data_IF_924300872543
#
_entry.id   IF_924300872543
#
_cell.length_a   1.000
_cell.length_b   1.000
_cell.length_c   1.000
_cell.angle_alpha   90.00
_cell.angle_beta   90.00
_cell.angle_gamma   90.00
#
_symmetry.space_group_name_H-M   'P 1'
#
loop_
_entity.id
_entity.type
_entity.pdbx_description
1 polymer ?
#
# COMPACT_ATOMS: atom_id res chain seq x y z
N UNK A 1 -10.51 -0.55 -22.03
CA UNK A 1 -9.48 -0.43 -21.39
C UNK A 1 -9.45 0.20 -19.84
N UNK A 2 -10.58 1.07 -19.90
CA UNK A 2 -10.74 1.78 -19.05
C UNK A 2 -10.94 1.47 -17.20
N UNK A 3 -11.51 0.05 -16.76
CA UNK A 3 -11.69 -0.71 -15.80
C UNK A 3 -10.31 -0.74 -14.87
N UNK A 4 -9.09 -1.66 -15.66
CA UNK A 4 -8.00 -1.85 -14.68
C UNK A 4 -7.38 -1.54 -13.97
N UNK A 5 -6.72 -0.13 -14.05
CA UNK A 5 -6.46 0.96 -13.33
C UNK A 5 -7.55 0.85 -12.73
N UNK A 6 -8.70 1.63 -12.87
CA UNK A 6 -9.64 1.88 -11.44
C UNK A 6 -9.74 0.38 -10.56
N UNK A 7 -9.32 -0.67 -10.99
CA UNK A 7 -9.45 -1.67 -10.13
C UNK A 7 -8.27 -1.92 -9.43
N UNK A 8 -7.21 -1.47 -9.72
CA UNK A 8 -6.10 -1.39 -9.19
C UNK A 8 -5.84 -0.75 -7.54
N UNK A 9 -6.05 1.05 -8.29
CA UNK A 9 -6.58 1.69 -7.28
C UNK A 9 -7.76 1.34 -6.13
N UNK A 10 -9.15 0.94 -6.35
CA UNK A 10 -9.53 0.63 -5.43
C UNK A 10 -9.37 -0.57 -4.72
N UNK A 11 -8.64 -1.30 -5.33
CA UNK A 11 -8.18 -2.63 -4.27
C UNK A 11 -6.23 -2.06 -3.76
N UNK A 12 -5.28 -0.97 -4.35
CA UNK A 12 -4.49 -0.03 -3.53
C UNK A 12 -4.81 0.31 -1.95
N UNK A 13 -6.08 1.23 -2.64
CA UNK A 13 -6.96 2.26 -1.32
C UNK A 13 -7.40 1.25 -0.22
N UNK A 14 -8.15 -0.01 -0.62
CA UNK A 14 -8.65 -1.31 0.54
C UNK A 14 -7.37 -1.67 1.46
N UNK A 15 -6.80 -2.40 0.40
CA UNK A 15 -5.24 -2.82 1.25
C UNK A 15 -4.59 -2.20 1.74
N UNK A 16 -4.55 -0.75 1.68
CA UNK A 16 -3.69 0.19 2.50
C UNK A 16 -4.93 0.67 3.72
N UNK A 17 -5.48 0.70 3.51
CA UNK A 17 -6.69 0.60 4.66
C UNK A 17 -6.71 -0.32 5.81
N UNK A 18 -6.75 -1.84 5.04
CA UNK A 18 -6.67 -2.65 6.10
C UNK A 18 -5.12 -3.17 6.67
N UNK A 19 -4.17 -2.73 6.06
CA UNK A 19 -3.05 -2.91 6.48
C UNK A 19 -2.37 -1.81 7.22
N UNK A 20 -2.92 -0.86 7.42
CA UNK A 20 -2.53 0.60 7.89
C UNK A 20 -3.31 0.50 9.78
N UNK A 21 -4.90 -0.03 9.74
CA UNK A 21 -5.56 -0.31 10.27
C UNK A 21 -4.92 -1.62 10.99
N UNK A 22 -4.47 -2.35 10.54
CA UNK A 22 -3.84 -3.63 11.41
C UNK A 22 -2.75 -3.05 12.08
N UNK A 23 -1.80 -2.72 11.47
CA UNK A 23 -0.45 -2.34 12.19
C UNK A 23 -0.54 -1.09 12.73
N UNK A 24 -1.37 -0.68 13.14
CA UNK A 24 -1.51 0.94 13.56
C UNK A 24 -1.90 0.45 15.22
N UNK A 25 -1.12 1.73 16.29
CA UNK A 25 -1.83 1.59 17.18
C UNK A 25 -2.87 1.38 18.23
N UNK A 26 -3.75 0.90 18.40
CA UNK A 26 -5.01 0.97 19.04
C UNK A 26 -5.37 2.13 19.83
N UNK A 27 -4.93 3.02 20.26
CA UNK A 27 -4.89 4.13 21.00
C UNK A 27 -4.29 5.16 20.75
N UNK A 28 -5.26 6.48 20.91
CA UNK A 28 -4.54 7.40 20.22
C UNK A 28 -4.64 8.09 19.02
N UNK A 29 -6.03 7.63 18.63
CA UNK A 29 -6.69 8.43 17.19
C UNK A 29 -7.47 9.67 17.90
N UNK A 30 -6.73 11.09 18.02
CA UNK A 30 -7.44 11.86 17.94
C UNK A 30 -7.93 12.38 16.68
N UNK A 31 -9.17 12.16 15.89
CA UNK A 31 -9.76 12.26 14.45
C UNK A 31 -9.66 13.44 14.02
N UNK A 32 -9.88 14.78 14.77
CA UNK A 32 -9.59 15.48 14.63
C UNK A 32 -8.04 16.74 14.10
N UNK A 33 -6.83 16.07 14.67
CA UNK A 33 -5.83 16.59 14.54
C UNK A 33 -4.45 15.94 13.34
N UNK A 34 -5.41 14.84 13.23
CA UNK A 34 -4.37 14.43 12.12
C UNK A 34 -4.95 13.77 10.26
N UNK A 35 -5.45 14.41 10.00
CA UNK A 35 -6.65 14.45 8.92
C UNK A 35 -6.27 13.46 7.73
N UNK A 36 -4.45 14.09 7.93
CA UNK A 36 -3.80 13.53 6.50
C UNK A 36 -2.90 11.75 6.88
N UNK A 37 -3.42 11.85 8.09
CA UNK A 37 -2.92 10.28 8.09
C UNK A 37 -4.24 8.77 8.49
N UNK A 38 -5.34 9.50 7.47
CA UNK A 38 -6.27 9.16 7.31
C UNK A 38 -6.11 7.90 6.60
N UNK A 39 -6.17 6.44 6.51
CA UNK A 39 -6.49 5.48 6.23
C UNK A 39 -6.49 4.92 4.38
N UNK A 40 -7.24 6.33 4.33
CA UNK A 40 -7.97 6.51 2.61
C UNK A 40 -7.03 7.66 2.16
N UNK A 41 -6.68 8.61 2.81
CA UNK A 41 -5.67 9.72 1.95
C UNK A 41 -3.83 8.57 1.72
N UNK A 42 -3.79 8.12 3.15
CA UNK A 42 -2.92 7.50 2.87
C UNK A 42 -2.57 6.38 1.37
N UNK A 43 -3.92 5.78 1.27
CA UNK A 43 -3.60 4.99 -0.16
C UNK A 43 -3.77 5.60 -0.79
N UNK A 44 -4.28 6.93 -1.15
CA UNK A 44 -4.36 7.81 -2.38
C UNK A 44 -3.26 8.16 -3.41
N UNK A 45 -2.17 8.55 -2.31
CA UNK A 45 -0.33 8.75 -2.88
C UNK A 45 0.16 7.71 -3.92
N UNK A 46 0.48 6.40 -2.96
CA UNK A 46 0.86 5.28 -3.62
C UNK A 46 -0.35 4.69 -4.93
N UNK A 47 -1.63 4.83 -4.86
CA UNK A 47 -2.25 4.64 -5.67
C UNK A 47 -2.11 5.41 -6.87
N UNK A 48 -2.15 6.89 -6.70
CA UNK A 48 -1.95 7.57 -8.02
C UNK A 48 -0.53 7.51 -8.63
N UNK A 49 0.53 6.81 -7.84
CA UNK A 49 1.58 7.01 -7.91
C UNK A 49 1.66 5.48 -9.29
N UNK A 50 1.22 4.25 -8.80
CA UNK A 50 1.14 3.16 -9.18
C UNK A 50 0.41 2.85 -10.54
N UNK A 51 -0.46 3.87 -10.57
CA UNK A 51 -1.22 4.22 -12.04
C UNK A 51 -0.12 4.48 -12.86
N UNK A 52 0.13 5.50 -12.62
CA UNK A 52 1.44 6.62 -13.25
C UNK A 52 2.26 5.10 -13.79
N UNK A 53 2.81 4.35 -12.95
CA UNK A 53 3.67 3.56 -13.46
C UNK A 53 3.61 2.68 -14.00
N UNK A 54 2.36 2.04 -13.91
CA UNK A 54 1.38 0.93 -14.84
C UNK A 54 1.62 1.30 -16.25
N UNK A 55 0.93 2.61 -16.30
CA UNK A 55 1.05 3.51 -17.83
C UNK A 55 2.74 3.74 -18.57
N UNK A 56 3.42 3.88 -17.51
CA UNK A 56 4.98 3.69 -18.07
C UNK A 56 5.23 2.22 -18.67
N UNK A 57 5.08 1.25 -17.64
CA UNK A 57 4.80 -0.17 -17.61
C UNK A 57 4.43 -0.34 -18.89
N UNK A 58 3.20 -0.51 -19.06
CA UNK A 58 2.46 -0.48 -20.69
C UNK A 58 3.15 0.04 -21.77
N UNK A 59 3.68 1.25 -21.76
CA UNK A 59 4.64 1.82 -22.81
C UNK A 59 5.31 1.04 -22.91
N UNK A 60 6.22 0.97 -21.80
CA UNK A 60 7.62 0.32 -21.87
C UNK A 60 7.18 -1.24 -22.35
N UNK A 61 6.04 -1.52 -22.20
CA UNK A 61 5.43 -3.44 -22.52
C UNK A 61 6.52 -4.52 -21.59
N UNK A 62 6.36 -3.85 -20.33
CA UNK A 62 7.12 -4.44 -19.39
C UNK A 62 6.78 -6.03 -19.51
N UNK A 63 6.95 -7.43 -18.64
CA UNK A 63 6.12 -8.26 -18.70
C UNK A 63 5.25 -8.06 -17.29
N UNK A 64 4.26 -8.44 -17.37
CA UNK A 64 2.94 -8.37 -16.39
C UNK A 64 3.50 -8.75 -15.14
N UNK A 65 4.11 -9.80 -14.62
CA UNK A 65 5.05 -10.70 -13.76
C UNK A 65 5.76 -9.20 -13.00
N UNK A 66 6.24 -8.92 -13.72
CA UNK A 66 7.19 -7.82 -13.58
C UNK A 66 6.65 -6.60 -12.86
N UNK A 67 5.92 -6.08 -13.95
CA UNK A 67 4.77 -4.74 -13.02
C UNK A 67 4.47 -5.28 -11.76
N UNK A 68 3.69 -6.53 -11.81
CA UNK A 68 2.70 -6.37 -10.34
C UNK A 68 4.12 -6.49 -8.89
N UNK A 69 5.09 -7.21 -9.56
CA UNK A 69 6.54 -7.37 -8.51
C UNK A 69 6.98 -6.14 -8.19
N UNK A 70 6.99 -5.03 -9.11
CA UNK A 70 7.04 -3.69 -8.40
C UNK A 70 6.63 -3.24 -8.25
N UNK A 71 5.20 -2.84 -8.49
CA UNK A 71 4.21 -2.26 -8.02
C UNK A 71 3.92 -2.52 -6.02
N UNK A 72 3.75 -3.89 -5.97
CA UNK A 72 4.01 -4.46 -4.83
C UNK A 72 4.97 -3.82 -4.01
N UNK A 73 6.51 -4.09 -4.38
CA UNK A 73 7.60 -3.98 -3.39
C UNK A 73 7.50 -2.51 -3.12
N UNK A 74 6.75 -1.58 -4.66
CA UNK A 74 7.13 -0.17 -3.85
C UNK A 74 5.73 -0.02 -2.91
N UNK A 75 4.57 -0.47 -2.82
CA UNK A 75 3.57 -0.27 -1.79
C UNK A 75 4.03 -0.72 -0.58
N UNK A 76 4.61 -2.13 -0.60
CA UNK A 76 5.33 -3.05 0.74
C UNK A 76 6.49 -1.88 1.36
N UNK A 77 7.38 -1.20 0.75
CA UNK A 77 8.10 -0.03 1.25
C UNK A 77 7.27 1.34 1.67
N UNK A 78 6.16 1.68 0.65
CA UNK A 78 5.42 2.75 1.67
C UNK A 78 4.82 2.44 2.38
N UNK A 79 3.98 1.23 2.60
CA UNK A 79 3.42 0.63 4.07
C UNK A 79 4.11 0.81 5.19
N UNK A 80 5.37 0.47 5.14
CA UNK A 80 6.16 0.00 6.12
C UNK A 80 6.38 1.60 6.95
N UNK A 81 7.06 2.40 5.71
CA UNK A 81 6.84 4.22 6.45
C UNK A 81 5.72 4.65 6.65
N UNK A 82 4.84 4.27 6.24
CA UNK A 82 3.56 4.79 6.69
C UNK A 82 3.39 4.47 8.10
N UNK A 83 3.22 2.81 8.18
CA UNK A 83 3.57 2.81 9.78
C UNK A 83 4.84 3.50 10.59
N UNK A 84 5.18 3.59 10.23
CA UNK A 84 6.39 4.13 10.76
C UNK A 84 5.93 5.67 11.41
N UNK A 85 5.81 6.35 10.11
CA UNK A 85 5.25 7.87 10.52
C UNK A 85 4.27 7.75 11.69
N UNK A 86 2.98 6.69 11.02
CA UNK A 86 1.74 6.46 12.02
C UNK A 86 2.40 6.04 13.30
N UNK A 87 2.95 5.29 14.04
CA UNK A 87 3.74 5.43 15.22
C UNK A 87 4.47 6.66 15.60
N UNK A 88 5.13 6.87 15.14
CA UNK A 88 6.11 8.12 15.23
C UNK A 88 4.96 9.41 15.89
N UNK A 89 3.95 9.69 14.87
CA UNK A 89 3.03 10.73 15.19
C UNK A 89 2.55 10.71 16.21
N UNK A 90 1.90 9.63 16.70
CA UNK A 90 0.56 8.82 17.88
C UNK A 90 1.10 8.24 19.09
N UNK A 91 2.26 7.70 18.89
CA UNK A 91 2.92 7.45 20.17
C UNK A 91 4.44 7.86 20.46
N UNK A 92 5.77 7.88 19.75
CA UNK A 92 6.74 8.50 19.68
C UNK A 92 6.45 9.93 20.11
N UNK A 93 5.88 11.31 19.36
CA UNK A 93 5.43 12.31 19.43
C UNK A 93 5.82 13.31 20.86
N UNK A 94 5.23 12.04 21.77
CA UNK A 94 5.00 12.99 23.28
C UNK A 94 5.54 11.84 23.93
N UNK A 95 6.99 11.24 23.71
CA UNK A 95 8.00 10.30 24.71
C UNK A 95 9.31 10.63 24.31
N UNK A 96 10.22 9.96 24.40
CA UNK A 96 11.41 10.21 24.68
C UNK A 96 12.37 8.95 23.39
N UNK A 97 11.45 8.59 22.45
CA UNK A 97 11.51 7.17 22.03
C UNK A 97 12.94 7.66 20.59
N UNK A 98 13.78 6.95 20.63
CA UNK A 98 14.87 7.21 19.84
C UNK A 98 14.40 6.16 18.04
N UNK A 99 15.16 6.83 16.87
CA UNK A 99 14.11 6.13 15.85
C UNK A 99 14.60 4.51 15.60
N UNK A 100 15.77 4.45 16.38
CA UNK A 100 15.70 2.34 16.86
C UNK A 100 14.69 1.89 17.01
N UNK A 101 14.64 2.52 18.85
CA UNK A 101 13.03 2.00 19.32
C UNK A 101 12.08 1.86 18.72
N UNK A 102 11.79 3.37 18.19
CA UNK A 102 10.54 2.91 16.67
C UNK A 102 10.18 1.81 16.01
N UNK A 103 11.87 1.91 15.68
CA UNK A 103 11.63 0.70 14.57
C UNK A 103 11.65 -0.79 15.17
N UNK A 104 12.17 -0.43 16.21
CA UNK A 104 11.58 -2.08 16.88
C UNK A 104 10.46 -2.63 17.42
N UNK A 105 9.35 -1.00 17.51
CA UNK A 105 8.38 -2.18 18.01
C UNK A 105 7.44 -1.36 16.61
N UNK A 106 7.39 -1.06 15.22
CA UNK A 106 6.79 -0.62 13.91
C UNK A 106 7.30 -2.19 12.92
N UNK A 107 8.44 -2.87 12.77
CA UNK A 107 8.83 -3.88 12.25
C UNK A 107 7.63 -5.54 13.22
N UNK A 108 7.79 -5.50 13.86
CA UNK A 108 7.01 -6.89 14.44
C UNK A 108 5.53 -6.83 13.82
N UNK A 109 5.08 -5.60 13.98
CA UNK A 109 3.74 -5.43 13.75
C UNK A 109 3.14 -4.84 12.07
N UNK A 110 4.42 -4.67 11.80
CA UNK A 110 4.00 -4.31 9.72
C UNK A 110 4.23 -5.52 9.27
N UNK A 111 5.26 -6.64 9.81
CA UNK A 111 5.54 -7.63 8.50
C UNK A 111 4.39 -8.47 8.49
N UNK A 112 3.91 -8.90 9.62
CA UNK A 112 2.67 -9.78 8.76
C UNK A 112 1.62 -9.39 8.37
N UNK A 113 1.18 -7.98 8.42
CA UNK A 113 0.31 -7.14 8.06
C UNK A 113 0.59 -6.62 6.44
N UNK A 114 1.79 -6.69 6.24
CA UNK A 114 2.92 -6.34 5.22
C UNK A 114 2.91 -7.24 4.17
N UNK A 115 3.16 -8.46 4.74
CA UNK A 115 3.34 -9.79 3.86
C UNK A 115 1.72 -10.40 3.30
N UNK A 116 0.72 -10.17 4.32
CA UNK A 116 -0.36 -10.68 3.82
C UNK A 116 -1.20 -9.69 2.81
N UNK A 117 -0.95 -8.62 3.11
CA UNK A 117 -1.53 -7.47 2.19
C UNK A 117 -0.85 -7.27 0.59
N UNK A 118 0.46 -7.85 0.83
CA UNK A 118 1.35 -7.52 -0.05
C UNK A 118 0.97 -8.99 -0.91
N UNK A 119 1.23 -10.34 -0.41
CA UNK A 119 1.13 -11.01 -1.00
C UNK A 119 -0.82 -10.94 -2.00
N UNK A 120 -2.06 -10.45 -1.44
CA UNK A 120 -2.97 -10.49 -1.88
C UNK A 120 -3.21 -9.41 -2.78
N UNK A 121 -2.02 -7.94 -2.75
CA UNK A 121 -1.69 -7.02 -3.69
C UNK A 121 -1.39 -7.95 -5.26
N UNK A 122 -0.11 -8.51 -4.61
CA UNK A 122 0.72 -9.17 -5.91
C UNK A 122 -0.44 -9.61 -6.86
N UNK A 123 -0.92 -11.02 -6.42
CA UNK A 123 -2.24 -12.03 -6.96
C UNK A 123 -3.12 -11.39 -7.45
N UNK A 124 -3.95 -9.97 -7.34
CA UNK A 124 -4.92 -9.71 -7.83
C UNK A 124 -4.81 -8.79 -8.82
N UNK A 125 -3.52 -8.04 -8.15
CA UNK A 125 -2.64 -7.01 -9.79
C UNK A 125 -2.95 -8.08 -10.79
N UNK A 126 -2.19 -9.31 -10.63
CA UNK A 126 -1.79 -9.76 -11.80
C UNK A 126 -2.68 -10.38 -12.34
N UNK A 127 -3.68 -10.82 -11.77
CA UNK A 127 -4.98 -11.35 -12.60
C UNK A 127 -5.56 -10.15 -13.09
N UNK A 128 -5.79 -9.22 -13.08
CA UNK A 128 -6.41 -7.92 -13.02
C UNK A 128 -6.03 -8.02 -14.40
N UNK A 129 -4.01 -7.69 -14.45
CA UNK A 129 -3.51 -7.17 -15.79
C UNK A 129 -3.68 -8.66 -16.75
N UNK A 130 -3.71 -9.29 -16.42
CA UNK A 130 -3.76 -10.92 -17.08
C UNK A 130 -4.81 -10.89 -17.85
N UNK A 131 -6.39 -10.50 -17.45
CA UNK A 131 -8.06 -10.77 -18.16
C UNK A 131 -7.83 -10.49 -19.37
N UNK A 132 -6.83 -9.69 -20.03
CA UNK A 132 -7.02 -8.78 -21.45
C UNK A 132 -6.33 -9.99 -22.13
N UNK A 133 -6.25 -11.10 -21.85
CA UNK A 133 -6.08 -12.47 -23.14
C UNK A 133 -7.02 -12.88 -23.25
N UNK A 134 -8.26 -12.92 -22.60
CA UNK A 134 -9.07 -13.83 -22.19
C UNK A 134 -10.65 -13.53 -23.58
N UNK A 135 -10.48 -12.34 -23.93
CA UNK A 135 -11.44 -11.64 -24.40
C UNK A 135 -11.01 -11.82 -26.31
N UNK A 136 -10.28 -12.57 -26.39
CA UNK A 136 -9.75 -12.38 -28.29
C UNK A 136 -9.99 -14.26 -28.52
N UNK A 137 -11.18 -14.71 -27.96
CA UNK A 137 -11.90 -15.86 -28.82
C UNK A 137 -13.39 -15.65 -28.62
N UNK A 138 -13.84 -15.32 -29.65
CA UNK A 138 -14.83 -14.99 -29.84
C UNK A 138 -15.31 -14.59 -31.63
#
# INVERSE_FOLDING_TARGET
MTRKPLLIFLLTLFLTALQVQWAGPADGYDAETISVLSPEVLGAYPGVLLLFLLAVFARRQLPLLRQAAICTGLLAVYWLLANYVTFDARVASWSTYSPLEIWAHVLPASVASIAACGVAFFCASWLILRETRWNKTG
#
